data_IF_017928111102
#
_entry.id   IF_017928111102
#
_cell.length_a   1.000
_cell.length_b   1.000
_cell.length_c   1.000
_cell.angle_alpha   90.00
_cell.angle_beta   90.00
_cell.angle_gamma   90.00
#
_symmetry.space_group_name_H-M   'P 1'
#
loop_
_entity.id
_entity.type
_entity.pdbx_description
1 polymer ?
#
# COMPACT_ATOMS: atom_id res chain seq x y z
N UNK A 1 17.60 -20.58 -16.49
CA UNK A 1 16.84 -19.62 -17.05
C UNK A 1 16.61 -18.45 -16.84
N UNK A 2 17.38 -17.38 -17.68
CA UNK A 2 17.50 -15.97 -17.42
C UNK A 2 16.21 -15.11 -17.39
N UNK A 3 15.22 -14.96 -16.92
CA UNK A 3 14.22 -14.49 -16.83
C UNK A 3 14.42 -12.30 -16.95
N UNK A 4 15.37 -11.81 -18.13
CA UNK A 4 15.58 -10.80 -18.48
C UNK A 4 14.01 -10.01 -18.93
N UNK A 5 13.27 -9.90 -17.97
CA UNK A 5 12.54 -9.13 -18.48
C UNK A 5 12.26 -7.34 -17.67
N UNK A 6 12.78 -6.72 -18.30
CA UNK A 6 13.51 -5.12 -17.85
C UNK A 6 11.62 -4.74 -18.03
N UNK A 7 11.34 -4.11 -16.90
CA UNK A 7 10.14 -3.17 -16.29
C UNK A 7 8.64 -4.21 -16.59
N UNK A 8 9.30 -5.49 -15.45
CA UNK A 8 7.83 -5.56 -14.31
C UNK A 8 7.43 -4.14 -13.82
N UNK A 9 6.40 -3.45 -13.90
CA UNK A 9 6.09 -1.86 -13.68
C UNK A 9 5.73 -2.31 -12.35
N UNK A 10 6.38 -2.29 -11.27
CA UNK A 10 5.15 -1.89 -9.64
C UNK A 10 4.20 -1.69 -9.49
N UNK A 11 2.91 -2.51 -9.60
CA UNK A 11 1.80 -2.68 -9.58
C UNK A 11 1.56 -1.50 -8.43
N UNK A 12 0.61 -0.15 -8.89
CA UNK A 12 0.62 1.04 -8.26
C UNK A 12 -0.71 1.07 -7.46
N UNK A 13 -0.07 1.33 -5.41
CA UNK A 13 -1.20 1.25 -5.04
C UNK A 13 -1.96 2.50 -5.17
N UNK A 14 -3.36 2.77 -5.37
CA UNK A 14 -3.74 3.43 -5.33
C UNK A 14 -5.32 3.92 -4.76
N UNK A 15 -5.87 2.25 -4.18
CA UNK A 15 -7.28 2.12 -3.74
C UNK A 15 -7.41 1.68 -2.51
N UNK A 16 -7.53 2.41 -1.35
CA UNK A 16 -7.47 3.11 0.24
C UNK A 16 -8.51 3.26 0.62
N UNK A 17 -10.13 2.12 0.62
CA UNK A 17 -11.37 2.87 1.34
C UNK A 17 -11.41 2.31 2.23
N UNK A 18 -11.89 3.39 3.28
CA UNK A 18 -12.21 3.10 4.98
C UNK A 18 -13.48 1.75 4.60
N UNK A 19 -13.99 1.33 3.47
CA UNK A 19 -15.46 0.30 3.14
C UNK A 19 -15.42 -0.17 1.92
N UNK A 20 -14.89 -1.52 1.82
CA UNK A 20 -14.69 -1.43 0.33
C UNK A 20 -15.69 -2.92 -0.34
N UNK A 21 -16.56 -3.27 0.58
CA UNK A 21 -18.06 -4.04 0.37
C UNK A 21 -19.32 -3.65 1.00
N UNK A 22 -20.08 -3.62 -0.14
CA UNK A 22 -21.37 -2.99 0.77
C UNK A 22 -22.41 -3.59 -0.54
N UNK A 23 -22.76 -4.41 -0.85
CA UNK A 23 -23.87 -4.57 -1.49
C UNK A 23 -24.67 -6.28 -0.70
N UNK A 24 -25.85 -6.09 -1.51
CA UNK A 24 -27.14 -7.09 -1.62
C UNK A 24 -27.04 -8.14 -2.67
N UNK A 25 -27.10 -9.08 -1.91
CA UNK A 25 -26.61 -10.32 -3.29
C UNK A 25 -27.61 -11.30 -2.78
N UNK A 26 -28.71 -11.77 -3.94
CA UNK A 26 -29.72 -12.73 -3.66
C UNK A 26 -28.87 -14.02 -3.56
N UNK A 27 -29.41 -14.94 -2.72
CA UNK A 27 -29.05 -16.35 -2.27
C UNK A 27 -29.67 -17.47 -3.43
N UNK A 28 -31.13 -17.15 -3.53
CA UNK A 28 -31.43 -18.13 -4.69
C UNK A 28 -32.36 -19.04 -3.45
N UNK A 29 -32.95 -20.22 -3.99
CA UNK A 29 -33.51 -20.83 -3.40
C UNK A 29 -32.98 -21.71 -2.72
N UNK A 30 -31.67 -22.20 -2.52
CA UNK A 30 -30.52 -23.19 -2.08
C UNK A 30 -30.38 -22.11 -0.52
N UNK A 31 -30.20 -20.57 -0.77
CA UNK A 31 -29.84 -19.87 0.69
C UNK A 31 -28.42 -19.48 0.53
N UNK A 32 -27.74 -20.20 -0.46
CA UNK A 32 -26.14 -20.66 -0.79
C UNK A 32 -25.95 -19.67 -1.77
N UNK A 33 -24.59 -18.57 -1.66
CA UNK A 33 -24.02 -17.80 -2.56
C UNK A 33 -22.52 -17.14 -2.40
N UNK A 34 -21.82 -17.86 -3.58
CA UNK A 34 -20.45 -17.55 -3.34
C UNK A 34 -19.81 -16.20 -4.05
N UNK A 35 -19.04 -15.30 -3.70
CA UNK A 35 -19.02 -14.10 -4.19
C UNK A 35 -17.22 -14.17 -4.47
N UNK A 36 -17.03 -13.53 -5.38
CA UNK A 36 -15.72 -13.18 -5.46
C UNK A 36 -15.52 -11.96 -5.87
N UNK A 37 -14.34 -11.33 -4.97
CA UNK A 37 -13.90 -9.88 -5.36
C UNK A 37 -12.57 -9.68 -4.65
N UNK A 38 -11.94 -8.43 -5.20
CA UNK A 38 -10.78 -7.99 -5.26
C UNK A 38 -10.27 -7.53 -3.67
N UNK A 39 -9.29 -7.87 -2.97
CA UNK A 39 -9.15 -7.12 -1.76
C UNK A 39 -8.32 -5.63 -2.16
N UNK A 40 -8.72 -4.85 -1.43
CA UNK A 40 -7.99 -3.26 -1.53
C UNK A 40 -6.79 -3.79 -1.01
N UNK A 41 -6.04 -2.33 -1.58
CA UNK A 41 -4.55 -2.26 -1.55
C UNK A 41 -3.76 -1.84 0.28
N UNK A 42 -5.17 -1.90 0.65
CA UNK A 42 -4.85 -1.27 2.26
C UNK A 42 -4.38 -2.85 2.68
N UNK A 43 -3.19 -2.67 3.71
CA UNK A 43 -2.78 -3.77 4.29
C UNK A 43 -3.27 -3.39 5.71
N UNK A 44 -4.01 -4.59 6.30
CA UNK A 44 -4.62 -4.91 6.62
C UNK A 44 -6.23 -6.10 7.53
N UNK A 45 -6.70 -5.88 8.57
CA UNK A 45 -7.67 -7.25 8.31
C UNK A 45 -8.81 -6.21 8.39
N UNK A 46 -9.63 -6.86 7.49
CA UNK A 46 -10.76 -6.50 6.79
C UNK A 46 -11.56 -7.45 7.19
N UNK A 47 -12.65 -6.68 8.61
CA UNK A 47 -13.77 -7.36 9.13
C UNK A 47 -15.10 -6.83 8.50
N UNK A 48 -15.67 -8.10 8.15
CA UNK A 48 -16.61 -8.65 7.28
C UNK A 48 -18.45 -8.50 8.07
N UNK A 49 -19.21 -8.30 8.15
CA UNK A 49 -20.38 -8.89 8.70
C UNK A 49 -21.01 -8.89 7.86
N UNK A 50 -22.18 -9.53 7.87
CA UNK A 50 -23.04 -10.21 6.72
C UNK A 50 -24.60 -10.38 7.69
N UNK A 51 -25.74 -10.01 6.60
CA UNK A 51 -26.72 -10.14 7.51
C UNK A 51 -28.00 -10.62 6.13
N UNK A 52 -28.80 -11.67 6.24
CA UNK A 52 -29.40 -12.51 5.71
C UNK A 52 -31.01 -11.75 6.02
N UNK A 53 -31.44 -12.17 4.49
CA UNK A 53 -33.46 -11.33 4.51
C UNK A 53 -33.87 -12.68 3.75
N UNK A 54 -35.19 -13.76 4.67
CA UNK A 54 -35.60 -14.84 4.01
C UNK A 54 -37.59 -13.67 4.52
N UNK A 55 -38.04 -14.24 3.32
CA UNK A 55 -39.55 -14.35 3.68
C UNK A 55 -40.11 -15.48 4.64
N UNK A 56 -39.52 -16.70 4.56
CA UNK A 56 -39.85 -17.56 5.87
C UNK A 56 -39.00 -17.47 6.89
N UNK A 57 -37.79 -17.36 7.15
CA UNK A 57 -36.72 -17.56 8.02
C UNK A 57 -36.81 -16.05 8.82
N UNK A 58 -37.15 -14.72 8.20
CA UNK A 58 -36.71 -13.51 8.90
C UNK A 58 -35.57 -12.97 8.61
N UNK A 59 -35.12 -12.56 9.42
CA UNK A 59 -34.04 -11.79 9.75
C UNK A 59 -33.01 -12.82 10.42
N UNK A 60 -31.39 -12.97 9.45
CA UNK A 60 -30.43 -13.48 10.03
C UNK A 60 -28.80 -12.55 10.07
N UNK A 61 -28.47 -12.70 11.39
CA UNK A 61 -27.60 -11.98 11.06
C UNK A 61 -26.03 -12.98 11.62
N UNK A 62 -24.89 -12.82 10.71
CA UNK A 62 -23.89 -14.22 11.24
C UNK A 62 -22.76 -13.21 11.96
N UNK A 63 -22.20 -13.91 12.58
CA UNK A 63 -20.75 -13.83 13.59
C UNK A 63 -19.89 -12.62 12.17
N UNK A 64 -19.11 -12.09 12.62
CA UNK A 64 -17.85 -11.31 12.10
C UNK A 64 -16.95 -12.40 11.56
N UNK A 65 -16.57 -11.62 10.30
CA UNK A 65 -15.52 -12.61 9.29
C UNK A 65 -13.98 -11.76 9.15
N UNK A 66 -13.17 -12.35 9.45
CA UNK A 66 -11.66 -11.36 9.22
C UNK A 66 -11.19 -12.11 8.14
N UNK A 67 -10.42 -11.23 7.21
CA UNK A 67 -9.72 -11.29 6.23
C UNK A 67 -8.53 -10.44 6.21
N UNK A 68 -7.35 -10.71 6.28
CA UNK A 68 -5.98 -10.16 6.45
C UNK A 68 -5.67 -9.88 5.12
N UNK A 69 -5.52 -8.76 4.69
CA UNK A 69 -4.81 -8.24 3.36
C UNK A 69 -3.44 -7.98 3.53
N UNK A 70 -2.25 -8.68 3.00
CA UNK A 70 -1.00 -8.36 3.06
C UNK A 70 0.06 -8.79 2.29
N UNK A 71 1.14 -8.40 2.22
CA UNK A 71 2.60 -8.45 1.94
C UNK A 71 3.54 -8.07 2.41
N UNK A 72 4.88 -9.25 1.79
CA UNK A 72 5.77 -9.40 2.43
C UNK A 72 6.84 -7.99 2.30
N UNK A 73 6.65 -6.95 1.73
CA UNK A 73 7.16 -5.68 1.27
C UNK A 73 6.63 -5.32 0.78
N UNK A 74 6.39 -4.05 1.66
CA UNK A 74 5.24 -2.56 1.26
C UNK A 74 5.86 -1.02 1.45
N UNK A 75 5.41 0.08 0.86
CA UNK A 75 5.50 1.37 1.52
C UNK A 75 4.03 1.40 2.03
N UNK A 76 4.12 2.17 2.84
CA UNK A 76 2.64 3.01 3.47
C UNK A 76 2.95 4.27 3.80
N UNK A 77 2.07 4.88 4.19
CA UNK A 77 2.26 6.86 3.93
C UNK A 77 1.04 7.14 5.11
N UNK A 78 1.26 8.54 5.54
CA UNK A 78 0.15 9.10 6.58
C UNK A 78 0.32 10.48 5.97
N UNK A 79 -1.16 11.05 5.52
CA UNK A 79 -1.37 12.16 5.12
C UNK A 79 -2.25 13.29 5.96
N UNK A 80 -2.09 14.12 6.01
CA UNK A 80 -3.46 14.73 6.74
C UNK A 80 -4.70 14.68 5.71
N UNK A 81 -5.83 15.16 6.94
CA UNK A 81 -6.82 15.25 6.04
C UNK A 81 -6.51 16.44 4.27
N UNK A 82 -6.25 17.46 4.96
CA UNK A 82 -5.48 18.66 4.22
C UNK A 82 -4.76 19.49 5.09
N UNK A 83 -3.70 19.95 3.45
CA UNK A 83 -2.58 21.16 4.20
C UNK A 83 -2.57 22.31 3.86
N UNK A 84 -2.28 23.42 4.29
CA UNK A 84 -2.81 24.79 4.06
C UNK A 84 -1.58 25.14 3.17
N UNK A 85 -1.84 25.64 2.02
CA UNK A 85 -0.95 26.31 0.89
C UNK A 85 0.13 27.64 1.91
N UNK A 86 1.51 26.92 1.75
CA UNK A 86 2.68 27.78 1.98
C UNK A 86 3.36 27.02 3.64
N UNK A 87 2.29 25.89 4.01
CA UNK A 87 2.46 25.20 5.16
C UNK A 87 4.24 24.60 4.68
N UNK A 88 4.73 24.27 5.99
CA UNK A 88 5.67 22.93 5.22
C UNK A 88 5.25 21.82 6.26
N UNK A 89 5.01 20.70 5.64
CA UNK A 89 4.71 19.77 6.00
C UNK A 89 5.69 18.29 5.89
N UNK A 90 5.75 17.61 7.29
CA UNK A 90 6.59 16.18 6.90
C UNK A 90 5.81 14.93 6.44
N UNK A 91 5.52 14.70 4.97
CA UNK A 91 5.10 13.29 4.92
C UNK A 91 5.97 12.15 5.02
N UNK A 92 5.76 11.48 5.66
CA UNK A 92 6.16 10.34 6.22
C UNK A 92 5.64 9.23 5.41
N UNK A 93 6.94 8.46 5.29
CA UNK A 93 6.39 7.07 4.60
C UNK A 93 7.53 6.05 4.64
N UNK A 94 6.98 4.93 5.03
CA UNK A 94 7.26 3.99 5.81
C UNK A 94 7.59 2.55 5.06
N UNK A 95 8.64 2.01 4.65
CA UNK A 95 8.90 0.79 4.19
C UNK A 95 9.57 -0.14 4.82
N UNK A 96 8.23 -1.19 4.78
CA UNK A 96 7.90 -2.41 5.63
C UNK A 96 8.87 -3.57 4.84
N UNK A 97 10.12 -4.42 5.32
CA UNK A 97 10.58 -5.67 4.76
C UNK A 97 10.45 -7.00 5.71
N UNK A 98 9.34 -7.43 5.61
CA UNK A 98 8.72 -8.84 6.09
C UNK A 98 9.47 -9.76 6.01
N UNK A 99 10.15 -10.02 5.04
CA UNK A 99 11.19 -10.84 4.61
C UNK A 99 12.14 -11.34 5.52
N UNK A 100 12.50 -12.31 5.56
CA UNK A 100 13.91 -12.80 6.13
C UNK A 100 15.50 -12.57 5.45
N UNK A 101 15.41 -11.74 4.95
CA UNK A 101 16.60 -11.25 4.15
C UNK A 101 16.92 -10.11 4.00
N UNK A 102 17.80 -9.11 4.27
CA UNK A 102 18.00 -7.68 4.33
C UNK A 102 17.54 -6.93 2.60
N UNK A 103 16.95 -5.76 2.42
CA UNK A 103 16.58 -5.85 1.01
C UNK A 103 17.27 -4.52 0.81
N UNK A 104 18.34 -3.88 -0.62
CA UNK A 104 18.62 -2.48 -0.99
C UNK A 104 17.53 -2.18 -1.18
N UNK A 105 17.13 -0.78 -0.69
CA UNK A 105 15.85 -0.35 -1.67
C UNK A 105 16.17 1.28 -1.79
N UNK A 106 15.82 1.62 -2.81
CA UNK A 106 15.80 3.10 -3.27
C UNK A 106 14.49 3.22 -3.44
N UNK A 107 13.95 4.65 -2.23
CA UNK A 107 12.45 5.04 -2.69
C UNK A 107 12.90 6.46 -3.40
N UNK A 108 12.20 6.85 -4.07
CA UNK A 108 11.77 8.04 -5.00
C UNK A 108 10.70 8.30 -4.72
N UNK A 109 10.37 9.69 -4.39
CA UNK A 109 9.49 10.98 -5.09
C UNK A 109 8.96 11.20 -6.32
N UNK A 110 7.94 11.45 -7.22
CA UNK A 110 7.73 11.85 -8.52
C UNK A 110 8.24 13.49 -8.45
N UNK A 111 8.38 14.25 -8.98
CA UNK A 111 7.99 15.51 -8.99
C UNK A 111 6.37 15.73 -9.40
N UNK A 112 6.30 17.05 -8.92
CA UNK A 112 4.52 16.98 -8.80
C UNK A 112 4.32 18.45 -8.85
N UNK A 113 3.88 18.94 -10.11
CA UNK A 113 3.78 20.76 -10.06
C UNK A 113 3.13 20.89 -9.07
N UNK A 114 3.40 21.91 -8.39
CA UNK A 114 2.38 22.90 -7.40
C UNK A 114 2.83 22.05 -5.67
N UNK A 115 3.88 21.38 -5.63
CA UNK A 115 4.38 20.89 -4.25
C UNK A 115 5.70 20.99 -4.40
N UNK A 116 6.68 21.87 -3.58
CA UNK A 116 8.30 22.15 -3.80
C UNK A 116 8.88 20.52 -2.26
N UNK A 117 9.86 20.03 -2.62
CA UNK A 117 10.69 19.41 -1.76
C UNK A 117 11.50 20.32 -1.27
N UNK A 118 11.18 20.91 -0.22
CA UNK A 118 11.85 22.09 0.37
C UNK A 118 13.30 21.03 1.11
N UNK A 119 14.72 20.84 1.51
CA UNK A 119 15.71 20.59 2.51
C UNK A 119 15.27 19.27 2.76
N UNK A 120 14.75 18.94 1.63
CA UNK A 120 14.85 17.14 1.65
C UNK A 120 14.60 16.63 0.25
N UNK A 121 15.46 15.28 -0.15
CA UNK A 121 15.90 14.51 -1.21
C UNK A 121 14.50 13.71 -1.74
N UNK A 122 14.39 13.89 -3.14
CA UNK A 122 13.44 13.36 -3.20
C UNK A 122 13.66 11.97 -4.06
N UNK A 123 15.36 11.47 -3.73
CA UNK A 123 15.67 9.82 -3.71
C UNK A 123 16.58 9.58 -2.48
N UNK A 124 16.31 8.47 -1.84
CA UNK A 124 17.03 8.18 -1.05
C UNK A 124 17.40 6.24 -0.72
N UNK A 125 18.17 6.32 -0.52
CA UNK A 125 18.80 4.36 -0.09
C UNK A 125 18.99 3.79 1.00
N UNK A 126 18.23 2.93 1.04
CA UNK A 126 18.60 2.31 2.32
C UNK A 126 18.75 0.35 2.26
N UNK A 127 19.59 0.34 3.38
CA UNK A 127 19.36 -1.24 3.71
C UNK A 127 18.40 -1.87 4.82
N UNK A 128 17.18 -1.87 4.09
CA UNK A 128 16.21 -2.43 5.53
C UNK A 128 16.31 -4.15 5.51
N UNK A 129 16.74 -4.09 7.28
CA UNK A 129 17.10 -5.34 7.59
C UNK A 129 15.77 -6.22 7.69
N UNK A 130 15.73 -7.29 7.52
CA UNK A 130 14.97 -8.40 7.77
C UNK A 130 13.70 -8.55 9.18
N UNK A 131 13.01 -8.21 8.96
CA UNK A 131 11.49 -8.24 9.60
C UNK A 131 11.78 -6.90 10.11
N UNK A 132 12.07 -5.49 9.53
CA UNK A 132 12.49 -4.57 9.97
C UNK A 132 11.63 -3.43 9.27
N UNK A 133 11.48 -2.20 9.64
CA UNK A 133 11.36 -1.30 8.58
C UNK A 133 11.56 0.07 8.76
N UNK A 134 11.72 1.04 8.15
CA UNK A 134 11.92 2.38 7.84
C UNK A 134 11.06 3.40 7.65
N UNK A 135 11.71 4.35 8.33
CA UNK A 135 10.78 5.81 7.82
C UNK A 135 11.51 6.66 7.11
N UNK A 136 11.23 7.63 5.86
CA UNK A 136 11.63 8.57 5.26
C UNK A 136 10.49 9.67 5.55
N UNK A 137 11.44 10.62 5.64
CA UNK A 137 10.59 12.00 5.62
C UNK A 137 10.65 13.12 4.27
N UNK A 138 9.66 12.82 3.51
CA UNK A 138 9.62 14.06 3.00
C UNK A 138 9.51 15.66 3.25
N UNK A 139 9.67 16.54 3.13
CA UNK A 139 9.56 17.96 3.84
C UNK A 139 8.76 18.61 2.84
N UNK A 140 7.81 18.86 2.13
CA UNK A 140 6.65 19.23 1.26
C UNK A 140 6.04 20.36 1.26
N UNK A 141 6.19 21.42 0.47
CA UNK A 141 5.73 22.85 0.74
C UNK A 141 4.67 22.98 -0.23
N UNK A 142 3.25 23.09 -0.08
CA UNK A 142 2.66 22.97 -1.25
C UNK A 142 2.68 24.45 -1.82
N UNK A 143 1.99 24.81 -2.95
CA UNK A 143 2.32 26.52 -3.74
C UNK A 143 0.73 26.54 -4.54
N UNK A 144 0.24 25.71 -4.36
CA UNK A 144 -1.28 25.60 -5.30
C UNK A 144 -2.06 25.17 -4.37
N UNK A 145 -4.00 25.39 -4.60
CA UNK A 145 -4.43 25.26 -4.05
C UNK A 145 -5.45 23.89 -4.50
N UNK A 146 -6.34 23.04 -4.40
CA UNK A 146 -6.98 22.25 -4.87
C UNK A 146 -6.27 21.06 -4.53
N UNK A 147 -7.00 19.48 -5.02
CA UNK A 147 -6.09 18.27 -4.52
C UNK A 147 -5.02 18.20 -5.96
N UNK A 148 -3.58 17.75 -5.44
CA UNK A 148 -2.86 17.12 -6.16
C UNK A 148 -2.21 15.82 -5.11
N UNK A 149 -1.84 15.08 -6.67
CA UNK A 149 -1.61 13.45 -6.67
C UNK A 149 -0.06 13.69 -6.14
N UNK A 150 0.35 12.62 -5.13
CA UNK A 150 1.64 12.22 -5.08
C UNK A 150 2.33 11.04 -4.67
N UNK A 151 3.24 10.49 -5.44
CA UNK A 151 3.52 9.38 -5.88
C UNK A 151 4.44 9.16 -5.47
N UNK A 152 4.84 8.05 -4.68
CA UNK A 152 6.11 7.25 -4.42
C UNK A 152 6.16 6.41 -4.48
N UNK A 153 7.65 5.48 -4.67
CA UNK A 153 7.84 4.52 -5.44
C UNK A 153 9.27 3.87 -4.83
N UNK A 154 9.28 2.82 -4.33
CA UNK A 154 10.00 1.81 -3.83
C UNK A 154 10.95 1.03 -5.04
N UNK A 155 11.81 0.83 -4.95
CA UNK A 155 12.53 -0.48 -6.06
C UNK A 155 14.19 -0.77 -5.59
N UNK A 156 14.34 -2.29 -5.95
CA UNK A 156 15.84 -2.67 -5.65
C UNK A 156 16.66 -1.86 -5.89
N UNK A 157 17.62 -1.15 -5.12
CA UNK A 157 19.10 -0.43 -5.20
C UNK A 157 20.04 -1.60 -5.66
N UNK A 158 20.46 -1.92 -6.90
CA UNK A 158 21.74 -2.36 -7.65
C UNK A 158 22.55 -1.76 -7.53
N UNK A 159 22.91 -0.44 -7.06
CA UNK A 159 24.04 0.34 -6.98
C UNK A 159 24.23 1.04 -5.44
N UNK A 160 23.73 -0.09 -4.49
CA UNK A 160 24.29 -0.07 -2.90
C UNK A 160 25.19 -0.16 -2.69
N UNK A 161 25.93 0.88 -2.06
CA UNK A 161 27.52 1.04 -1.50
C UNK A 161 28.24 -0.48 -0.86
N UNK A 162 27.00 -0.74 -0.08
CA UNK A 162 26.87 -2.30 0.98
C UNK A 162 26.84 -3.09 0.74
N UNK A 163 27.30 -4.24 1.54
CA UNK A 163 26.38 -5.62 1.01
C UNK A 163 25.16 -5.92 1.88
N UNK A 164 24.14 -5.47 1.29
CA UNK A 164 22.60 -5.52 1.76
C UNK A 164 21.94 -6.91 1.39
N UNK A 165 21.45 -7.73 2.02
CA UNK A 165 20.45 -8.56 1.20
C UNK A 165 21.15 -9.75 0.31
N UNK A 166 20.49 -10.62 -0.15
CA UNK A 166 21.34 -12.12 -1.07
C UNK A 166 21.60 -11.73 -2.36
N UNK A 167 22.47 -11.26 -2.77
CA UNK A 167 22.67 -11.63 -4.75
C UNK A 167 21.94 -11.66 -5.54
N UNK A 168 20.68 -12.27 -5.03
CA UNK A 168 19.46 -12.51 -6.14
C UNK A 168 18.15 -12.65 -5.37
N UNK A 169 17.40 -11.64 -5.16
CA UNK A 169 16.34 -11.81 -4.84
C UNK A 169 15.16 -12.55 -6.16
N UNK A 170 15.03 -14.03 -5.37
CA UNK A 170 14.02 -14.92 -6.02
C UNK A 170 12.31 -14.69 -5.51
N UNK A 171 11.90 -13.86 -6.83
CA UNK A 171 10.40 -14.03 -6.61
C UNK A 171 9.32 -15.16 -6.66
N UNK A 172 9.41 -16.35 -5.59
CA UNK A 172 8.74 -17.01 -5.34
C UNK A 172 6.88 -16.87 -5.31
N UNK A 173 6.24 -16.55 -6.41
CA UNK A 173 4.44 -16.75 -6.47
C UNK A 173 3.80 -17.63 -6.12
#
# INVERSE_FOLDING_TARGET
YVDQNPAQTATLRSYFPETWLWELVPTGKEGKVTIERTLPHTITDWVGYTTCISPVHGLGIAPPTTITAFQLFFLDYSLPYSIKRGEIMRFKVSLFNYMHHSLPVKIKMEEVEGIDLHSSNSIASFCVKPRDSIVYQYILKPRVLGEVNVTVAAFIDTDFPEPCGPETVVFTR
#
